data_IF_317598122289
#
_entry.id   IF_317598122289
#
_cell.length_a   1.000
_cell.length_b   1.000
_cell.length_c   1.000
_cell.angle_alpha   90.00
_cell.angle_beta   90.00
_cell.angle_gamma   90.00
#
_symmetry.space_group_name_H-M   'P 1'
#
loop_
_entity.id
_entity.type
_entity.pdbx_description
1 polymer ?
#
# COMPACT_ATOMS: atom_id res chain seq x y z
N UNK A 1 -16.95 -5.59 6.02
CA UNK A 1 -15.87 -6.95 5.75
C UNK A 1 -15.61 -7.52 4.69
N UNK A 2 -16.60 -7.85 3.57
CA UNK A 2 -15.97 -8.74 2.52
C UNK A 2 -14.80 -7.70 1.37
N UNK A 3 -15.57 -6.69 1.28
CA UNK A 3 -14.76 -5.56 0.82
C UNK A 3 -13.11 -5.25 1.00
N UNK A 4 -13.10 -4.22 2.43
CA UNK A 4 -12.34 -3.93 3.11
C UNK A 4 -11.23 -4.94 3.24
N UNK A 5 -11.60 -6.78 3.37
CA UNK A 5 -10.53 -7.50 3.44
C UNK A 5 -9.85 -7.77 1.53
N UNK A 6 -10.72 -7.52 0.89
CA UNK A 6 -10.19 -8.11 -0.47
C UNK A 6 -8.91 -6.52 -0.59
N UNK A 7 -9.62 -5.71 -1.00
CA UNK A 7 -8.86 -4.15 -0.65
C UNK A 7 -7.82 -4.07 0.21
N UNK A 8 -7.71 -5.03 1.65
CA UNK A 8 -6.18 -4.49 2.59
C UNK A 8 -5.46 -5.99 1.92
N UNK A 9 -5.88 -7.27 0.94
CA UNK A 9 -5.25 -8.19 0.53
C UNK A 9 -4.84 -7.48 -1.23
N UNK A 10 -5.86 -6.63 -1.50
CA UNK A 10 -4.95 -6.10 -2.91
C UNK A 10 -3.29 -5.18 -2.54
N UNK A 11 -3.82 -4.30 -1.53
CA UNK A 11 -2.82 -3.63 -1.30
C UNK A 11 -1.59 -4.18 -0.71
N UNK A 12 -1.39 -5.36 -0.09
CA UNK A 12 -0.26 -6.35 0.23
C UNK A 12 0.22 -7.13 -1.11
N UNK A 13 -0.78 -8.06 -1.81
CA UNK A 13 -0.04 -8.62 -3.13
C UNK A 13 0.74 -7.42 -3.67
N UNK A 14 -0.34 -6.24 -4.07
CA UNK A 14 0.21 -4.94 -4.79
C UNK A 14 1.71 -4.80 -3.97
N UNK A 15 2.15 -4.12 -2.68
CA UNK A 15 3.64 -4.61 -2.81
C UNK A 15 4.73 -5.55 -2.90
N UNK A 16 4.13 -6.56 -2.62
CA UNK A 16 5.22 -7.84 -2.80
C UNK A 16 4.96 -8.02 -4.63
N UNK A 17 4.48 -7.52 -5.40
CA UNK A 17 4.41 -7.71 -6.40
C UNK A 17 5.48 -6.20 -6.89
N UNK A 18 5.46 -5.28 -7.15
CA UNK A 18 6.26 -4.14 -7.00
C UNK A 18 7.55 -4.45 -6.45
N UNK A 19 7.35 -4.84 -5.09
CA UNK A 19 8.84 -4.96 -4.38
C UNK A 19 9.80 -6.04 -4.76
N UNK A 20 9.07 -6.88 -5.53
CA UNK A 20 9.76 -8.54 -6.09
C UNK A 20 10.12 -7.84 -7.29
N UNK A 21 9.38 -7.11 -8.44
CA UNK A 21 9.61 -7.23 -9.29
C UNK A 21 10.90 -5.69 -9.61
N UNK A 22 11.38 -4.91 -9.00
CA UNK A 22 12.64 -4.16 -8.59
C UNK A 22 13.26 -5.09 -8.37
N UNK A 23 13.06 -5.68 -7.12
CA UNK A 23 14.65 -6.84 -7.02
C UNK A 23 14.73 -7.65 -8.01
N UNK A 24 14.13 -8.41 -9.11
CA UNK A 24 14.10 -9.64 -9.79
C UNK A 24 14.23 -8.70 -11.30
N UNK A 25 13.78 -7.29 -11.51
CA UNK A 25 13.85 -6.53 -12.90
C UNK A 25 13.80 -5.10 -12.74
N UNK A 26 14.87 -4.57 -11.82
CA UNK A 26 14.66 -3.47 -11.62
C UNK A 26 14.42 -2.54 -12.81
N UNK A 27 15.48 -2.95 -13.79
CA UNK A 27 15.89 -2.22 -15.18
C UNK A 27 13.77 -1.95 -16.11
N UNK A 28 13.60 -3.03 -15.87
CA UNK A 28 12.56 -3.61 -16.91
C UNK A 28 11.29 -2.51 -16.04
N UNK A 29 11.42 -2.16 -14.51
CA UNK A 29 10.23 -2.25 -13.77
C UNK A 29 10.24 -0.14 -13.31
N UNK A 30 11.31 -0.10 -13.98
CA UNK A 30 11.69 1.28 -13.84
C UNK A 30 10.85 1.82 -15.01
N UNK A 31 10.94 1.75 -15.99
CA UNK A 31 10.22 2.01 -17.22
C UNK A 31 8.46 2.31 -16.64
N UNK A 32 8.00 1.25 -16.36
CA UNK A 32 6.64 1.46 -15.70
C UNK A 32 6.80 2.36 -14.24
N UNK A 33 7.79 2.83 -13.86
CA UNK A 33 7.62 3.97 -12.76
C UNK A 33 7.40 5.27 -13.02
N UNK A 34 8.19 5.19 -14.27
CA UNK A 34 8.05 6.65 -15.21
C UNK A 34 9.27 7.57 -15.03
N UNK A 35 10.39 7.01 -14.62
CA UNK A 35 11.24 7.96 -14.75
C UNK A 35 12.58 6.90 -14.80
N UNK A 36 13.65 7.39 -15.40
CA UNK A 36 15.17 6.71 -15.38
C UNK A 36 16.02 7.41 -14.28
N UNK A 37 16.86 6.03 -13.50
CA UNK A 37 17.01 6.03 -12.91
C UNK A 37 18.28 5.03 -12.70
N UNK A 38 19.63 6.14 -11.55
CA UNK A 38 20.56 5.86 -10.99
C UNK A 38 20.90 4.29 -10.12
N UNK A 39 21.93 3.45 -10.93
CA UNK A 39 21.97 2.61 -10.61
C UNK A 39 22.34 1.83 -9.02
N UNK A 40 21.26 1.01 -8.35
CA UNK A 40 21.08 0.50 -6.89
C UNK A 40 19.76 1.21 -6.27
N UNK A 41 18.96 2.02 -7.06
CA UNK A 41 17.97 2.51 -5.93
C UNK A 41 16.65 1.43 -6.35
N UNK A 42 16.38 0.32 -7.13
CA UNK A 42 15.94 -0.61 -7.28
C UNK A 42 15.64 -1.71 -5.84
N UNK A 43 16.72 -1.69 -5.45
CA UNK A 43 17.03 -2.62 -4.09
C UNK A 43 16.48 -1.88 -3.45
N UNK A 44 16.35 -0.12 -2.89
CA UNK A 44 16.00 0.05 -2.33
C UNK A 44 14.70 0.31 -1.96
N UNK A 45 14.01 0.43 -3.01
CA UNK A 45 12.54 0.64 -3.47
C UNK A 45 12.18 -0.70 -3.60
N UNK A 46 12.91 -1.69 -4.27
CA UNK A 46 12.17 -3.36 -4.08
C UNK A 46 12.38 -3.70 -2.32
N UNK A 47 13.15 -3.25 -1.46
CA UNK A 47 13.25 -4.34 -0.06
C UNK A 47 11.73 -3.17 0.68
N UNK A 48 11.76 -1.82 0.48
CA UNK A 48 10.75 -0.71 0.89
C UNK A 48 9.02 -1.59 0.65
N UNK A 49 9.16 -2.18 -0.13
CA UNK A 49 8.02 -2.13 -1.08
C UNK A 49 7.67 -3.72 -0.25
N UNK A 50 8.51 -4.35 -0.16
CA UNK A 50 8.21 -5.89 0.59
C UNK A 50 8.03 -5.55 2.38
N UNK A 51 8.64 -4.61 2.77
CA UNK A 51 8.38 -4.44 3.96
C UNK A 51 7.57 -3.61 4.35
N UNK A 52 6.54 -2.69 3.94
CA UNK A 52 5.03 -2.13 4.13
C UNK A 52 4.35 -3.65 3.90
N UNK A 53 4.18 -3.68 2.56
CA UNK A 53 3.61 -5.43 2.57
C UNK A 53 3.56 -6.23 3.23
N UNK A 54 4.47 -6.87 3.94
CA UNK A 54 4.86 -7.88 5.10
C UNK A 54 4.39 -7.03 6.54
N UNK A 55 4.67 -5.98 6.44
CA UNK A 55 3.52 -5.08 7.78
C UNK A 55 2.13 -5.30 7.85
N UNK A 56 1.70 -4.92 6.89
CA UNK A 56 0.58 -5.00 6.42
C UNK A 56 -0.13 -6.42 6.17
N UNK A 57 0.64 -7.62 5.80
CA UNK A 57 -0.04 -8.83 5.78
C UNK A 57 0.00 -9.52 6.88
N UNK A 58 0.83 -8.97 8.33
CA UNK A 58 0.70 -9.60 9.55
C UNK A 58 -0.36 -8.84 9.98
N UNK A 59 -0.68 -7.66 10.25
CA UNK A 59 -1.81 -7.15 10.78
C UNK A 59 -3.62 -7.57 10.29
N UNK A 60 -3.28 -8.02 8.66
CA UNK A 60 -4.57 -8.50 7.66
C UNK A 60 -4.44 -9.58 9.00
N UNK A 61 -3.27 -10.80 8.47
CA UNK A 61 -3.39 -12.03 9.12
C UNK A 61 -3.97 -12.23 10.64
N UNK A 62 -3.65 -11.14 11.56
CA UNK A 62 -3.58 -11.14 12.75
C UNK A 62 -5.24 -10.83 13.33
N UNK A 63 -5.48 -10.28 12.03
CA UNK A 63 -6.93 -9.79 12.20
C UNK A 63 -7.00 -7.77 12.94
N UNK A 64 -6.18 -7.61 13.42
CA UNK A 64 -6.22 -6.45 13.68
C UNK A 64 -6.44 -5.08 12.98
N UNK A 65 -7.78 -5.33 12.64
CA UNK A 65 -7.97 -3.59 11.18
C UNK A 65 -7.91 -2.69 11.53
N UNK A 66 -7.86 -2.13 12.53
CA UNK A 66 -8.12 -0.87 12.93
C UNK A 66 -6.52 -0.33 13.44
N UNK A 67 -5.60 -1.03 13.59
CA UNK A 67 -4.20 -0.80 13.18
C UNK A 67 -3.56 -1.11 11.79
N UNK A 68 -4.48 -1.95 10.74
CA UNK A 68 -4.23 -2.37 10.00
C UNK A 68 -4.69 -0.31 9.33
N UNK A 69 -5.70 -0.20 9.26
CA UNK A 69 -5.96 1.11 8.46
C UNK A 69 -5.28 2.09 8.64
N UNK A 70 -4.62 2.30 9.64
CA UNK A 70 -3.71 3.31 10.26
C UNK A 70 -2.07 3.12 9.56
N UNK A 71 -1.57 1.98 9.50
CA UNK A 71 -0.75 1.28 8.44
C UNK A 71 -0.50 1.73 7.39
N UNK A 72 -2.11 1.21 6.71
CA UNK A 72 -1.99 1.87 5.16
C UNK A 72 -2.55 2.74 4.77
N UNK A 73 -2.78 3.94 6.02
CA UNK A 73 -2.92 5.45 5.83
C UNK A 73 -1.57 6.16 6.18
N UNK A 74 -0.43 5.26 6.60
CA UNK A 74 0.57 6.07 6.32
C UNK A 74 1.43 5.61 5.65
N UNK A 75 1.25 4.52 5.17
CA UNK A 75 2.10 3.65 3.36
C UNK A 75 1.03 4.20 2.44
N UNK A 76 0.23 5.05 2.64
CA UNK A 76 -0.25 6.23 1.29
C UNK A 76 1.25 7.09 1.09
N UNK A 77 1.91 7.50 1.76
CA UNK A 77 2.50 8.72 1.69
C UNK A 77 3.43 8.29 0.48
N UNK A 78 3.60 6.82 0.37
CA UNK A 78 4.48 5.94 -0.59
C UNK A 78 4.44 6.08 -1.95
N UNK A 79 2.77 6.18 -2.49
CA UNK A 79 2.59 6.19 -3.95
C UNK A 79 2.64 7.52 -3.62
N UNK A 80 2.20 8.42 -2.88
CA UNK A 80 2.34 10.13 -3.21
C UNK A 80 3.70 10.51 -3.47
N UNK A 81 4.12 10.28 -2.83
CA UNK A 81 5.95 10.51 -3.28
C UNK A 81 6.49 10.19 -4.08
N UNK A 82 5.99 8.65 -4.66
CA UNK A 82 6.24 7.77 -6.05
C UNK A 82 5.66 8.82 -7.12
N UNK A 83 4.46 9.73 -6.68
CA UNK A 83 3.68 10.04 -7.97
C UNK A 83 4.58 11.78 -7.82
N UNK A 84 4.94 12.23 -6.80
CA UNK A 84 5.66 13.42 -7.08
C UNK A 84 7.06 13.63 -7.49
N UNK A 85 7.62 12.58 -7.36
CA UNK A 85 9.20 11.85 -8.13
C UNK A 85 8.95 11.90 -9.21
N UNK A 86 7.98 11.08 -9.78
CA UNK A 86 7.87 11.58 -11.33
C UNK A 86 7.50 12.68 -11.70
N UNK A 87 6.68 13.79 -11.34
CA UNK A 87 6.43 15.19 -11.64
C UNK A 87 7.93 16.14 -11.98
N UNK A 88 8.40 15.65 -10.79
CA UNK A 88 9.59 16.82 -10.91
C UNK A 88 11.06 16.06 -11.44
N UNK A 89 10.78 14.63 -11.85
CA UNK A 89 12.35 13.95 -12.32
C UNK A 89 11.67 13.16 -14.07
N UNK A 90 11.28 14.48 -14.61
CA UNK A 90 11.32 14.63 -16.05
C UNK A 90 10.08 13.96 -16.77
N UNK A 91 8.51 12.76 -15.63
CA UNK A 91 8.08 12.39 -15.99
C UNK A 91 6.77 12.92 -16.33
N UNK A 92 5.60 12.60 -17.00
CA UNK A 92 4.33 13.53 -17.30
C UNK A 92 3.49 13.45 -16.18
N UNK A 93 2.78 14.68 -15.74
CA UNK A 93 1.86 14.55 -14.77
C UNK A 93 0.76 13.60 -15.19
N UNK A 94 0.46 13.72 -16.23
CA UNK A 94 -0.78 12.04 -16.63
C UNK A 94 -0.49 10.86 -16.12
N UNK A 95 0.55 10.57 -16.57
CA UNK A 95 1.05 9.44 -16.30
C UNK A 95 1.96 9.15 -14.59
N UNK A 96 1.89 10.43 -14.02
CA UNK A 96 2.16 10.38 -12.76
C UNK A 96 0.79 10.07 -12.18
N UNK A 97 -0.15 10.88 -12.35
CA UNK A 97 -1.47 10.90 -11.42
C UNK A 97 -2.26 9.07 -12.12
N UNK A 98 -2.50 8.64 -13.04
CA UNK A 98 -2.71 7.44 -13.67
C UNK A 98 -2.54 6.25 -12.88
N UNK A 99 -0.68 6.60 -12.90
CA UNK A 99 0.29 5.04 -12.06
C UNK A 99 0.16 5.49 -10.21
N UNK A 100 0.76 6.41 -9.93
CA UNK A 100 1.01 6.71 -8.66
C UNK A 100 -0.04 7.16 -7.84
N UNK A 101 -1.04 8.27 -8.83
CA UNK A 101 -2.32 8.92 -8.08
C UNK A 101 -3.13 7.92 -7.73
N UNK A 102 -3.24 7.37 -8.85
CA UNK A 102 -4.71 6.45 -8.84
C UNK A 102 -4.58 5.19 -7.51
N UNK A 103 -3.14 4.92 -7.52
CA UNK A 103 -2.44 4.01 -6.32
C UNK A 103 -2.52 4.75 -4.96
N UNK A 104 -2.27 5.63 -4.79
CA UNK A 104 -2.83 6.90 -3.54
C UNK A 104 -4.04 6.70 -3.31
N UNK A 105 -4.91 6.95 -4.56
CA UNK A 105 -6.40 6.80 -3.95
C UNK A 105 -6.91 5.65 -3.06
N UNK A 106 -6.56 4.62 -4.43
CA UNK A 106 -6.82 3.57 -3.85
C UNK A 106 -6.15 3.13 -2.58
N UNK A 107 -5.30 3.25 -1.65
CA UNK A 107 -5.01 2.63 -0.58
C UNK A 107 -5.15 3.91 0.55
N UNK A 108 -5.46 5.37 0.33
CA UNK A 108 -6.00 6.26 1.43
C UNK A 108 -7.75 5.73 1.36
N UNK A 109 -8.47 5.23 -0.04
CA UNK A 109 -9.97 4.68 0.17
C UNK A 109 -9.69 3.56 1.47
N UNK A 110 -9.04 2.80 1.15
CA UNK A 110 -8.48 0.92 2.11
C UNK A 110 -8.54 1.60 3.08
N UNK A 111 -7.21 2.61 3.57
CA UNK A 111 -7.52 3.04 4.88
C UNK A 111 -8.58 3.36 5.35
N UNK A 112 -8.98 4.49 4.54
CA UNK A 112 -10.41 5.28 5.38
C UNK A 112 -11.84 4.14 5.81
N UNK A 113 -11.87 3.03 4.79
CA UNK A 113 -12.64 2.01 5.00
C UNK A 113 -12.49 1.29 6.22
N UNK A 114 -11.41 0.84 6.16
CA UNK A 114 -11.17 0.21 7.52
C UNK A 114 -10.58 0.51 8.77
N UNK A 115 -10.52 2.35 8.62
CA UNK A 115 -11.01 2.93 10.04
C UNK A 115 -11.92 3.13 10.51
N UNK A 116 -12.71 3.19 9.68
CA UNK A 116 -14.62 3.30 9.98
C UNK A 116 -15.50 1.62 10.27
N UNK A 117 -14.73 0.74 9.94
CA UNK A 117 -15.01 -0.45 10.28
C UNK A 117 -15.77 -0.46 12.16
N UNK A 118 -16.70 -0.60 12.35
CA UNK A 118 -16.92 -0.81 13.63
C UNK A 118 -16.78 -1.68 14.11
N UNK A 119 -16.31 -2.41 15.07
CA UNK A 119 -16.00 -3.55 15.88
C UNK A 119 -16.83 -4.01 16.55
N UNK A 120 -17.29 -5.22 15.79
CA UNK A 120 -18.25 -6.30 16.40
C UNK A 120 -18.64 -6.13 18.00
N UNK A 121 -20.09 -5.92 18.04
CA UNK A 121 -20.39 -5.65 19.15
C UNK A 121 -20.06 -6.89 20.28
N UNK A 122 -19.35 -6.87 21.21
CA UNK A 122 -18.83 -8.14 22.36
C UNK A 122 -19.96 -8.34 22.85
N UNK A 123 -20.51 -9.39 22.90
CA UNK A 123 -21.27 -10.10 23.42
C UNK A 123 -21.81 -9.46 25.13
N UNK A 124 -22.76 -8.76 25.11
CA UNK A 124 -23.12 -8.43 26.45
C UNK A 124 -23.23 -9.72 27.87
N UNK A 125 -22.43 -9.77 28.85
CA UNK A 125 -22.31 -10.43 29.35
C UNK A 125 -23.69 -10.50 30.00
N UNK A 126 -23.80 -11.71 29.97
CA UNK A 126 -25.16 -12.10 30.70
C UNK A 126 -25.50 -11.92 32.33
N UNK A 127 -25.88 -11.00 33.14
CA UNK A 127 -25.86 -10.65 34.59
C UNK A 127 -25.90 -12.60 35.14
N UNK A 128 -25.04 -13.00 36.04
CA UNK A 128 -24.87 -14.51 36.25
C UNK A 128 -26.12 -13.87 37.65
N UNK A 129 -27.08 -14.53 38.01
CA UNK A 129 -28.58 -14.60 38.32
C UNK A 129 -28.07 -15.36 40.13
#
# INVERSE_FOLDING_TARGET
>A
MRLTTILGWLVVLAGFYFGLSYLLNGDGSAAGFGIVDPAGYYVVKGVRDLAYALTALILLLMGHRRALGWVILADSIIPIGDCLAVITHGGTVGYALMVHGSAAVLVLLTAGLLLRETAPERPRAVPAQ
#
